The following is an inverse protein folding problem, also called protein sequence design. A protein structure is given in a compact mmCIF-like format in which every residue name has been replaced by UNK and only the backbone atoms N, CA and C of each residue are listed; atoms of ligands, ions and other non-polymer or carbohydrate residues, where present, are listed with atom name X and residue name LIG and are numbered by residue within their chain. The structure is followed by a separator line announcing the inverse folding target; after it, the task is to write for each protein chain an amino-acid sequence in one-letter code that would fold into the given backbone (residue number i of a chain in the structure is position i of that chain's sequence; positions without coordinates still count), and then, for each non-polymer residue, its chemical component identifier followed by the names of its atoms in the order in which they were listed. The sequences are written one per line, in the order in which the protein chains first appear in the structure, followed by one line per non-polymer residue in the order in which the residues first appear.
data_IF_661362649896
#
_entry.id   IF_661362649896
#
_cell.length_a   1.000
_cell.length_b   1.000
_cell.length_c   1.000
_cell.angle_alpha   90.00
_cell.angle_beta   90.00
_cell.angle_gamma   90.00
#
_symmetry.space_group_name_H-M   'P 1'
#
loop_
_entity.id
_entity.type
_entity.pdbx_description
1 polymer ?
#
# COMPACT_ATOMS: atom_id res chain seq x y z
N UNK A 1 17.80 49.07 -14.38
CA UNK A 1 16.72 49.64 -14.47
C UNK A 1 16.09 49.74 -15.23
N UNK A 2 15.17 48.96 -16.19
CA UNK A 2 14.23 49.22 -16.60
C UNK A 2 12.98 48.03 -16.57
N UNK A 3 11.92 48.34 -15.92
CA UNK A 3 10.58 47.61 -16.10
C UNK A 3 9.82 47.96 -17.05
N UNK A 4 9.21 46.65 -17.83
CA UNK A 4 8.38 46.46 -18.74
C UNK A 4 7.08 46.10 -18.00
N UNK A 5 5.64 46.50 -17.71
CA UNK A 5 4.72 46.35 -17.13
C UNK A 5 3.47 46.07 -18.04
N UNK A 6 3.10 44.99 -17.73
CA UNK A 6 2.10 44.11 -18.93
C UNK A 6 0.75 44.34 -18.27
N UNK A 7 -0.66 45.19 -18.83
CA UNK A 7 -1.85 45.52 -18.21
C UNK A 7 -2.39 44.07 -18.41
N UNK A 8 -3.21 43.83 -17.44
CA UNK A 8 -4.16 43.15 -16.94
C UNK A 8 -5.16 43.61 -17.44
N UNK A 9 -5.96 42.62 -18.51
CA UNK A 9 -7.79 43.39 -18.56
C UNK A 9 -8.56 42.67 -18.07
N UNK A 10 -9.04 42.99 -17.29
CA UNK A 10 -10.32 42.74 -16.49
C UNK A 10 -11.37 42.97 -17.60
N UNK A 11 -12.60 42.34 -17.75
CA UNK A 11 -13.87 42.26 -18.52
C UNK A 11 -14.87 41.95 -17.67
N UNK A 12 -15.45 42.55 -16.58
CA UNK A 12 -16.55 42.28 -15.95
C UNK A 12 -17.81 43.19 -16.69
N UNK A 13 -18.83 42.10 -17.05
CA UNK A 13 -20.08 42.37 -17.63
C UNK A 13 -21.32 42.00 -17.02
N UNK A 14 -21.76 42.71 -15.97
CA UNK A 14 -22.98 42.53 -15.35
C UNK A 14 -24.02 42.63 -15.58
N UNK A 15 -24.79 41.45 -15.70
CA UNK A 15 -26.58 41.14 -15.89
C UNK A 15 -27.18 42.48 -16.10
N UNK A 16 -27.97 42.10 -17.19
CA UNK A 16 -29.12 42.72 -17.26
C UNK A 16 -30.63 42.35 -17.24
N UNK A 17 -31.62 42.01 -16.65
CA UNK A 17 -32.80 41.63 -16.13
C UNK A 17 -34.00 42.32 -17.62
N UNK A 18 -35.10 41.04 -18.01
CA UNK A 18 -36.24 40.83 -18.50
C UNK A 18 -37.09 40.36 -18.97
N UNK A 19 -37.74 39.75 -18.18
CA UNK A 19 -39.13 39.07 -18.79
C UNK A 19 -39.68 39.02 -20.33
N UNK A 20 -40.03 37.41 -20.94
CA UNK A 20 -41.13 37.88 -21.48
C UNK A 20 -42.20 36.67 -21.51
N UNK A 21 -42.93 37.03 -21.36
CA UNK A 21 -44.51 35.99 -21.03
C UNK A 21 -44.77 35.43 -22.16
N UNK A 22 -44.56 33.79 -22.06
CA UNK A 22 -46.37 33.62 -23.00
C UNK A 22 -45.58 31.98 -22.12
N UNK A 23 -47.79 32.12 -21.74
CA UNK A 23 -48.09 30.84 -21.60
C UNK A 23 -48.40 30.04 -23.06
N UNK A 24 -48.19 29.06 -23.32
CA UNK A 24 -49.13 28.14 -23.58
C UNK A 24 -49.30 26.33 -23.13
N UNK A 25 -50.62 26.11 -22.33
CA UNK A 25 -50.78 24.90 -22.44
C UNK A 25 -51.00 24.02 -23.19
N UNK A 26 -49.75 23.29 -23.31
CA UNK A 26 -50.24 21.65 -23.57
C UNK A 26 -49.84 20.32 -23.05
N UNK A 27 -49.89 19.64 -22.45
CA UNK A 27 -49.89 18.22 -21.51
C UNK A 27 -50.30 17.24 -22.72
N UNK A 28 -49.75 15.84 -22.35
CA UNK A 28 -48.77 15.32 -23.06
C UNK A 28 -48.80 14.60 -24.14
N UNK A 29 -47.78 14.10 -24.86
CA UNK A 29 -47.79 12.58 -25.60
C UNK A 29 -46.45 12.01 -26.40
N UNK A 30 -45.69 10.87 -25.90
CA UNK A 30 -44.89 10.69 -26.74
C UNK A 30 -43.14 10.09 -26.62
N UNK A 31 -43.38 9.29 -25.95
CA UNK A 31 -41.66 9.01 -26.15
C UNK A 31 -40.77 9.05 -27.04
N UNK A 32 -39.80 9.73 -27.13
CA UNK A 32 -37.99 9.40 -28.43
C UNK A 32 -37.18 8.85 -27.22
N UNK A 33 -37.08 7.54 -27.18
CA UNK A 33 -36.08 6.28 -27.46
C UNK A 33 -34.39 7.11 -27.10
N UNK A 34 -34.27 6.95 -25.63
CA UNK A 34 -32.58 7.03 -25.58
C UNK A 34 -31.84 5.78 -26.09
N UNK A 35 -30.61 6.22 -26.91
CA UNK A 35 -29.80 5.38 -27.36
C UNK A 35 -28.80 4.39 -26.56
N UNK A 36 -28.71 3.30 -26.33
CA UNK A 36 -27.87 2.68 -25.96
C UNK A 36 -26.32 3.26 -26.09
N UNK A 37 -25.70 4.03 -25.37
CA UNK A 37 -24.07 3.98 -25.50
C UNK A 37 -23.85 2.71 -23.88
N UNK A 38 -23.70 1.29 -24.75
CA UNK A 38 -22.99 0.44 -24.30
C UNK A 38 -21.51 0.98 -23.86
N UNK A 39 -21.07 1.43 -22.93
CA UNK A 39 -19.98 1.40 -22.04
C UNK A 39 -19.52 -0.45 -21.98
N UNK A 40 -19.09 -0.98 -22.61
CA UNK A 40 -18.38 -2.25 -22.23
C UNK A 40 -17.65 -1.95 -21.22
N UNK A 41 -17.94 -1.84 -20.30
CA UNK A 41 -17.87 -1.72 -18.85
C UNK A 41 -16.63 -3.53 -18.63
N UNK A 42 -15.52 -3.13 -18.87
CA UNK A 42 -14.51 -4.23 -19.00
C UNK A 42 -14.62 -4.86 -17.16
N UNK A 43 -15.32 -5.79 -16.66
CA UNK A 43 -15.60 -6.31 -16.06
C UNK A 43 -14.15 -6.53 -15.22
N UNK A 44 -13.26 -5.75 -14.82
CA UNK A 44 -12.38 -5.68 -14.16
C UNK A 44 -12.36 -7.47 -13.10
N UNK A 45 -12.53 -8.50 -12.98
CA UNK A 45 -13.03 -9.71 -11.88
C UNK A 45 -11.62 -9.52 -10.80
N UNK A 46 -12.74 -8.45 -10.02
CA UNK A 46 -12.04 -8.25 -8.22
C UNK A 46 -12.36 -9.16 -7.53
N UNK A 47 -12.90 -9.87 -8.11
CA UNK A 47 -13.47 -11.52 -7.11
C UNK A 47 -12.58 -12.10 -6.09
N UNK A 48 -10.99 -12.11 -6.42
CA UNK A 48 -10.13 -12.58 -5.86
C UNK A 48 -8.68 -11.59 -5.29
N UNK A 49 -9.51 -10.36 -4.99
CA UNK A 49 -8.57 -9.44 -4.34
C UNK A 49 -9.23 -9.04 -2.85
N UNK A 50 -8.23 -8.86 -1.94
CA UNK A 50 -8.59 -7.85 -0.83
C UNK A 50 -7.70 -7.05 -0.44
N UNK A 51 -8.29 -5.90 0.27
CA UNK A 51 -7.60 -4.69 0.54
C UNK A 51 -7.20 -4.67 2.56
N UNK A 52 -6.41 -4.45 2.71
CA UNK A 52 -6.22 -4.37 4.34
C UNK A 52 -5.10 -3.30 4.90
N UNK A 53 -5.29 -2.46 5.74
CA UNK A 53 -4.48 -1.35 6.01
C UNK A 53 -5.09 -0.28 5.70
N UNK A 54 -6.54 -0.17 5.74
CA UNK A 54 -7.05 1.64 5.15
C UNK A 54 -6.90 1.93 6.47
N UNK A 55 -6.72 3.17 5.82
CA UNK A 55 -5.99 4.28 7.08
C UNK A 55 -7.06 4.22 8.20
N UNK A 56 -8.19 4.10 8.03
CA UNK A 56 -9.64 4.90 8.38
C UNK A 56 -9.94 3.24 9.66
N UNK A 57 -9.48 1.82 8.87
CA UNK A 57 -9.62 1.16 9.99
C UNK A 57 -8.55 0.87 10.41
N UNK A 58 -7.14 1.22 10.52
CA UNK A 58 -5.77 1.09 10.90
C UNK A 58 -6.17 2.01 12.16
N UNK A 59 -7.28 2.94 12.10
CA UNK A 59 -7.17 3.98 13.28
C UNK A 59 -7.85 3.46 14.18
N UNK A 60 -9.05 2.64 14.17
CA UNK A 60 -9.54 2.26 15.07
C UNK A 60 -8.63 0.57 15.53
N UNK A 61 -8.25 0.43 14.95
CA UNK A 61 -7.48 -0.85 15.80
C UNK A 61 -6.47 -0.81 16.83
N UNK A 62 -6.99 -2.25 17.47
CA UNK A 62 -6.41 -2.12 19.05
C UNK A 62 -4.62 -1.75 18.92
N UNK A 63 -4.31 -0.75 20.00
CA UNK A 63 -2.94 -0.29 19.72
C UNK A 63 -1.77 -1.06 20.69
N UNK A 64 -1.43 -1.35 19.27
CA UNK A 64 0.88 -2.06 20.60
C UNK A 64 0.80 -1.69 21.37
N UNK A 65 1.01 -2.16 22.52
CA UNK A 65 1.98 -1.29 23.97
C UNK A 65 3.35 -1.57 23.08
N UNK A 66 4.21 -0.62 23.57
CA UNK A 66 5.82 -0.35 22.95
C UNK A 66 6.37 0.36 23.94
N UNK A 67 6.98 -0.74 24.90
CA UNK A 67 7.60 -0.33 25.61
C UNK A 67 9.20 -0.01 25.31
N UNK A 68 9.84 0.85 26.01
CA UNK A 68 11.83 0.53 25.63
C UNK A 68 12.30 -0.43 26.42
N UNK A 69 13.19 -0.73 25.68
CA UNK A 69 14.78 -1.81 25.95
C UNK A 69 16.03 -0.91 26.14
N UNK A 70 16.51 -2.40 26.87
CA UNK A 70 18.33 -2.57 26.31
C UNK A 70 18.74 -2.62 24.97
N UNK A 71 19.65 -1.69 24.18
CA UNK A 71 19.85 -2.28 23.41
C UNK A 71 21.16 -3.84 23.56
N UNK A 72 21.21 -3.79 24.67
CA UNK A 72 21.84 -5.66 25.23
C UNK A 72 20.83 -6.53 25.05
N UNK A 73 19.62 -6.14 25.03
CA UNK A 73 18.19 -7.18 25.15
C UNK A 73 17.99 -7.23 23.83
N UNK A 74 17.93 -6.65 22.99
CA UNK A 74 17.76 -6.85 21.29
C UNK A 74 18.79 -7.28 21.17
N UNK A 75 20.00 -7.03 21.23
CA UNK A 75 21.36 -7.99 20.46
C UNK A 75 21.38 -9.18 20.69
N UNK A 76 20.38 -9.80 21.72
CA UNK A 76 20.17 -10.91 22.19
C UNK A 76 19.56 -12.16 21.41
N UNK A 77 18.78 -11.46 20.37
CA UNK A 77 17.50 -12.01 19.72
C UNK A 77 18.15 -12.30 18.58
N UNK A 78 17.77 -13.85 18.01
CA UNK A 78 17.84 -14.96 17.14
C UNK A 78 17.25 -13.98 15.78
N UNK A 79 17.68 -13.81 14.40
CA UNK A 79 17.14 -13.08 12.81
C UNK A 79 16.85 -14.33 12.45
N UNK A 80 15.45 -14.58 12.13
CA UNK A 80 15.11 -15.98 11.18
C UNK A 80 14.82 -15.44 9.76
N UNK A 81 15.50 -16.23 8.51
CA UNK A 81 15.13 -15.82 7.35
C UNK A 81 13.66 -16.33 7.19
N UNK A 82 12.82 -15.30 6.57
CA UNK A 82 11.23 -16.03 6.24
C UNK A 82 11.17 -15.93 4.90
N UNK A 83 11.61 -15.22 4.41
CA UNK A 83 11.70 -15.12 2.76
C UNK A 83 12.05 -15.83 1.82
N UNK A 84 12.17 -16.45 0.94
CA UNK A 84 13.15 -17.51 -0.04
C UNK A 84 13.41 -16.25 -1.19
N UNK A 85 14.24 -15.69 -1.88
CA UNK A 85 14.83 -15.31 -2.93
C UNK A 85 14.21 -16.49 -4.29
N UNK A 86 12.98 -16.14 -5.21
CA UNK A 86 12.60 -17.06 -6.24
C UNK A 86 13.20 -16.37 -7.76
N UNK A 87 13.36 -17.10 -8.67
CA UNK A 87 14.04 -16.26 -9.85
C UNK A 87 12.76 -16.94 -10.68
N UNK A 88 11.86 -15.53 -10.86
CA UNK A 88 10.78 -16.00 -11.73
C UNK A 88 11.40 -16.43 -13.13
N UNK A 89 10.45 -17.15 -14.05
CA UNK A 89 10.65 -17.43 -15.44
C UNK A 89 10.26 -15.77 -16.03
N UNK A 90 11.19 -15.59 -17.05
CA UNK A 90 10.67 -14.17 -17.56
C UNK A 90 11.21 -14.29 -19.06
N UNK A 91 10.46 -13.45 -20.02
CA UNK A 91 10.18 -13.15 -21.52
C UNK A 91 10.07 -12.00 -21.69
N UNK A 92 11.29 -11.20 -22.49
CA UNK A 92 10.69 -10.07 -22.28
C UNK A 92 10.90 -9.02 -21.37
N UNK A 93 9.91 -7.75 -21.34
CA UNK A 93 9.59 -6.83 -19.88
C UNK A 93 8.48 -7.50 -19.21
N UNK A 94 8.46 -9.01 -19.41
CA UNK A 94 7.39 -9.48 -18.19
C UNK A 94 8.31 -10.66 -17.62
N UNK A 95 7.92 -11.02 -16.21
CA UNK A 95 8.29 -12.20 -15.84
C UNK A 95 6.55 -12.70 -15.20
N UNK A 96 6.98 -14.35 -14.95
CA UNK A 96 5.71 -14.69 -14.44
C UNK A 96 5.70 -15.43 -13.19
N UNK A 97 4.55 -15.80 -12.58
CA UNK A 97 4.47 -16.61 -11.51
C UNK A 97 3.65 -17.73 -11.84
N UNK A 98 4.08 -19.06 -11.26
CA UNK A 98 3.25 -19.93 -11.24
C UNK A 98 2.40 -20.41 -9.91
N UNK A 99 1.17 -20.20 -10.16
CA UNK A 99 0.10 -21.04 -9.03
C UNK A 99 -0.39 -21.98 -9.38
N UNK A 100 -0.68 -22.90 -7.99
CA UNK A 100 -1.89 -23.99 -8.48
C UNK A 100 -3.21 -23.81 -9.78
N UNK A 101 -3.34 -22.68 -9.70
CA UNK A 101 -4.73 -22.04 -10.46
C UNK A 101 -4.30 -21.73 -11.99
N UNK A 102 -3.13 -20.91 -12.05
CA UNK A 102 -2.52 -20.18 -13.45
C UNK A 102 -1.30 -20.05 -13.03
N UNK A 103 -0.71 -19.59 -14.66
CA UNK A 103 0.43 -18.39 -14.56
C UNK A 103 -0.35 -17.46 -14.59
N UNK A 104 0.41 -16.19 -13.94
CA UNK A 104 0.23 -14.65 -13.80
C UNK A 104 1.57 -14.51 -14.70
N UNK A 105 1.16 -13.24 -15.80
CA UNK A 105 1.63 -12.29 -16.26
C UNK A 105 2.27 -11.21 -15.43
N UNK A 106 3.18 -10.42 -15.54
CA UNK A 106 3.51 -9.01 -14.81
C UNK A 106 4.53 -9.12 -15.57
N UNK A 107 4.39 -7.22 -15.69
CA UNK A 107 4.66 -6.19 -16.70
C UNK A 107 6.22 -5.56 -15.84
N UNK A 108 7.59 -6.00 -15.71
CA UNK A 108 8.81 -5.58 -15.01
C UNK A 108 8.61 -4.07 -14.91
N UNK A 109 8.67 -3.92 -13.81
CA UNK A 109 8.91 -2.50 -13.59
C UNK A 109 10.61 -1.58 -13.64
N UNK A 110 10.48 -0.59 -14.90
CA UNK A 110 11.61 -0.34 -15.37
C UNK A 110 11.39 1.21 -15.04
N UNK A 111 12.31 1.91 -14.31
CA UNK A 111 12.74 3.13 -14.83
C UNK A 111 13.46 3.92 -15.33
N UNK A 112 13.05 4.48 -17.12
CA UNK A 112 14.03 4.83 -18.15
C UNK A 112 14.35 6.07 -17.85
N UNK A 113 14.26 6.78 -16.76
CA UNK A 113 14.79 7.98 -16.39
C UNK A 113 14.39 8.64 -17.41
N UNK A 114 13.22 8.68 -18.08
CA UNK A 114 12.57 10.24 -18.82
C UNK A 114 10.99 10.70 -18.56
N UNK A 115 10.77 11.37 -19.47
CA UNK A 115 9.74 12.33 -18.80
C UNK A 115 8.26 11.37 -18.31
N UNK A 116 8.31 10.45 -19.44
CA UNK A 116 7.17 9.42 -19.19
C UNK A 116 6.84 8.68 -17.77
N UNK A 117 5.30 8.44 -17.20
CA UNK A 117 5.03 8.29 -16.62
C UNK A 117 5.33 6.05 -16.67
N UNK A 118 5.86 5.31 -15.80
CA UNK A 118 6.52 3.94 -15.91
C UNK A 118 5.38 3.53 -14.82
N UNK A 119 4.95 2.12 -15.39
CA UNK A 119 4.66 1.50 -13.82
C UNK A 119 4.89 -0.01 -14.51
N UNK A 120 5.06 -1.03 -13.01
CA UNK A 120 5.37 -2.58 -13.61
C UNK A 120 5.31 -2.97 -11.81
N UNK A 121 6.24 -3.78 -11.93
CA UNK A 121 5.76 -4.83 -10.73
C UNK A 121 7.46 -5.66 -10.10
N UNK A 122 7.65 -5.60 -9.70
CA UNK A 122 8.75 -6.72 -9.04
C UNK A 122 8.24 -7.68 -8.14
N UNK A 123 9.08 -9.17 -8.20
CA UNK A 123 8.56 -10.08 -7.38
C UNK A 123 9.98 -10.35 -6.42
N UNK A 124 9.43 -9.64 -4.96
CA UNK A 124 10.71 -9.65 -3.60
C UNK A 124 11.00 -11.24 -3.02
N UNK A 125 10.12 -12.01 -3.22
CA UNK A 125 10.09 -13.43 -3.20
C UNK A 125 9.11 -13.95 -2.40
N UNK A 126 8.89 -15.25 -2.10
CA UNK A 126 8.23 -15.84 -1.41
C UNK A 126 8.04 -16.81 0.09
N UNK A 127 7.36 -16.58 0.64
CA UNK A 127 6.77 -17.25 2.46
C UNK A 127 6.60 -18.48 1.75
N UNK A 128 7.66 -19.64 2.09
CA UNK A 128 7.45 -20.81 1.74
C UNK A 128 6.66 -21.37 2.61
N UNK A 129 6.17 -21.27 4.25
CA UNK A 129 5.10 -21.83 5.12
C UNK A 129 3.71 -21.10 4.59
N UNK A 130 3.86 -19.43 3.92
CA UNK A 130 2.71 -19.46 4.09
C UNK A 130 1.80 -19.28 2.32
N UNK A 131 2.93 -20.31 1.49
CA UNK A 131 2.69 -20.19 0.33
C UNK A 131 1.89 -18.75 -0.40
N UNK A 132 2.91 -17.83 -0.16
CA UNK A 132 2.61 -16.33 -0.22
C UNK A 132 3.86 -15.60 -0.99
N UNK A 133 3.48 -15.32 -2.48
CA UNK A 133 4.61 -15.03 -3.26
C UNK A 133 4.60 -13.08 -2.48
N UNK A 134 5.55 -12.66 -2.48
CA UNK A 134 5.88 -10.84 -1.83
C UNK A 134 5.93 -10.06 -3.40
N UNK A 135 4.70 -9.20 -4.07
CA UNK A 135 5.20 -8.54 -5.42
C UNK A 135 5.03 -6.94 -5.16
N UNK A 136 5.40 -6.24 -5.57
CA UNK A 136 5.55 -4.80 -5.26
C UNK A 136 4.96 -4.27 -6.47
N UNK A 137 4.12 -3.50 -6.75
CA UNK A 137 3.97 -2.50 -7.72
C UNK A 137 4.12 -1.45 -7.58
N UNK A 138 4.95 -0.91 -8.73
CA UNK A 138 6.08 0.78 -8.45
C UNK A 138 5.04 1.21 -9.58
N UNK A 139 5.05 2.73 -9.55
CA UNK A 139 4.31 3.35 -10.49
C UNK A 139 5.30 5.16 -10.64
N UNK A 140 5.04 5.83 -11.78
CA UNK A 140 5.91 7.23 -11.37
C UNK A 140 4.75 7.91 -12.36
N UNK A 141 4.03 9.17 -11.38
CA UNK A 141 3.46 10.50 -12.45
C UNK A 141 4.14 11.55 -11.89
N UNK A 142 4.06 12.41 -12.92
CA UNK A 142 4.65 14.05 -12.53
C UNK A 142 6.03 14.05 -11.78
N UNK A 143 7.03 13.11 -11.98
CA UNK A 143 8.58 12.88 -10.87
C UNK A 143 8.33 11.97 -9.56
N UNK A 144 6.91 11.95 -9.40
CA UNK A 144 6.34 11.32 -8.30
C UNK A 144 6.44 9.82 -8.09
N UNK A 145 6.91 9.10 -7.43
CA UNK A 145 7.24 7.66 -7.47
C UNK A 145 5.71 6.68 -5.98
N UNK A 146 5.22 5.83 -6.31
CA UNK A 146 4.16 5.36 -6.12
C UNK A 146 4.62 3.75 -5.93
N UNK A 147 4.00 3.16 -4.80
CA UNK A 147 4.83 1.49 -4.43
C UNK A 147 3.49 1.28 -4.02
N UNK A 148 2.99 -0.21 -4.29
CA UNK A 148 2.07 -1.03 -3.50
C UNK A 148 2.40 -2.45 -3.19
N UNK A 149 2.50 -3.02 -2.00
CA UNK A 149 2.86 -4.38 -1.46
C UNK A 149 1.53 -5.51 -1.84
N UNK A 150 1.39 -6.78 -2.43
CA UNK A 150 0.11 -7.34 -2.53
C UNK A 150 1.10 -8.69 -1.89
N UNK A 151 0.25 -9.64 -1.43
CA UNK A 151 0.33 -11.03 -1.55
C UNK A 151 -0.28 -12.14 -1.94
N UNK A 152 0.86 -12.68 -2.83
CA UNK A 152 -0.40 -13.74 -3.93
C UNK A 152 -0.25 -14.94 -3.59
N UNK A 153 -1.38 -15.94 -2.74
CA UNK A 153 -1.51 -16.89 -2.60
C UNK A 153 -1.48 -17.84 -3.95
N UNK A 154 -0.43 -18.51 -3.80
CA UNK A 154 -0.17 -19.63 -4.54
C UNK A 154 -0.83 -20.99 -4.81
N UNK A 155 -1.91 -21.00 -3.93
CA UNK A 155 -3.12 -22.47 -3.76
C UNK A 155 -4.43 -21.63 -4.64
N UNK A 156 -4.36 -20.44 -4.67
CA UNK A 156 -6.09 -20.19 -4.83
C UNK A 156 -6.11 -18.90 -5.42
N UNK A 157 -5.24 -18.11 -5.87
CA UNK A 157 -5.18 -16.93 -6.44
C UNK A 157 -4.95 -15.50 -6.07
N UNK A 158 -5.90 -15.73 -4.79
CA UNK A 158 -6.21 -14.51 -3.40
C UNK A 158 -5.11 -13.44 -3.78
N UNK A 159 -5.07 -12.29 -3.64
CA UNK A 159 -4.02 -10.99 -3.56
C UNK A 159 -4.60 -10.41 -2.06
N UNK A 160 -3.79 -10.42 -1.73
CA UNK A 160 -4.33 -9.31 -0.53
C UNK A 160 -3.33 -8.49 -0.51
N UNK A 161 -3.37 -6.84 -1.10
CA UNK A 161 -2.84 -6.24 -1.05
C UNK A 161 -2.99 -4.83 0.15
N UNK A 162 -2.23 -4.64 0.98
CA UNK A 162 -1.65 -4.07 1.90
C UNK A 162 -1.35 -2.83 1.67
N UNK A 163 -2.47 -1.94 1.86
CA UNK A 163 -2.15 -0.43 1.59
C UNK A 163 -1.22 -0.12 2.52
N UNK A 164 -0.72 1.12 1.71
CA UNK A 164 0.32 2.09 2.23
C UNK A 164 -0.05 3.25 3.43
N UNK A 165 0.57 3.60 4.12
CA UNK A 165 0.19 4.31 4.98
C UNK A 165 0.46 6.04 4.61
N UNK A 166 1.28 6.00 3.38
CA UNK A 166 1.53 6.88 2.77
C UNK A 166 2.16 6.69 1.38
N UNK A 167 2.42 7.74 0.33
CA UNK A 167 2.52 7.22 -0.94
C UNK A 167 4.16 6.27 -1.63
N UNK A 168 4.61 5.85 -0.69
CA UNK A 168 5.24 4.75 -1.16
C UNK A 168 4.71 3.56 -0.54
N UNK A 169 5.56 1.92 -0.86
CA UNK A 169 5.21 0.69 -0.42
C UNK A 169 5.36 0.65 0.99
N UNK A 170 4.36 -0.06 1.72
CA UNK A 170 5.15 -0.87 2.98
C UNK A 170 6.44 -1.76 3.15
N UNK A 171 6.89 -1.77 3.78
CA UNK A 171 8.32 -2.59 4.25
C UNK A 171 7.64 -4.15 4.24
N UNK A 172 8.60 -4.78 3.63
CA UNK A 172 8.13 -6.27 3.23
C UNK A 172 7.61 -7.05 4.65
N UNK A 173 6.18 -7.20 4.80
CA UNK A 173 5.47 -8.61 5.90
C UNK A 173 6.38 -9.12 6.45
N UNK A 174 6.84 -9.17 8.33
CA UNK A 174 7.31 -10.04 8.66
C UNK A 174 6.56 -11.28 9.30
N UNK A 175 6.53 -12.25 8.99
CA UNK A 175 5.90 -13.53 9.97
C UNK A 175 6.90 -13.77 10.83
N UNK A 176 5.51 -13.76 12.44
CA UNK A 176 5.63 -14.74 13.47
C UNK A 176 6.08 -15.83 13.51
N UNK A 177 6.96 -16.38 15.09
CA UNK A 177 7.43 -17.16 15.10
C UNK A 177 6.60 -18.72 14.66
N UNK A 178 5.47 -18.90 14.90
CA UNK A 178 5.26 -20.00 14.18
C UNK A 178 3.60 -19.41 13.31
N UNK A 179 3.97 -18.43 12.24
CA UNK A 179 2.98 -17.83 11.67
C UNK A 179 1.71 -17.55 11.69
N UNK A 180 1.68 -17.02 13.25
CA UNK A 180 0.23 -16.32 13.55
C UNK A 180 -0.31 -15.01 12.79
N UNK A 181 1.10 -14.56 13.25
CA UNK A 181 0.67 -12.71 12.38
C UNK A 181 2.05 -12.71 11.39
N UNK A 182 1.77 -11.38 11.13
CA UNK A 182 2.67 -10.55 10.36
C UNK A 182 2.45 -9.13 10.70
N UNK A 183 3.94 -8.83 10.61
CA UNK A 183 3.90 -7.25 11.09
C UNK A 183 4.63 -6.74 10.04
N UNK A 184 3.64 -5.72 9.33
CA UNK A 184 4.53 -4.53 8.40
C UNK A 184 4.35 -3.02 8.94
N UNK A 185 5.04 -2.29 8.44
CA UNK A 185 5.66 -0.67 8.96
C UNK A 185 5.83 -0.18 7.78
N UNK A 186 5.89 1.30 7.82
CA UNK A 186 6.38 1.77 6.79
C UNK A 186 6.88 3.07 7.87
N UNK A 187 7.94 3.81 7.07
CA UNK A 187 9.11 4.95 7.50
C UNK A 187 8.28 6.06 6.89
N UNK A 188 7.46 7.09 7.11
CA UNK A 188 7.35 8.33 5.96
C UNK A 188 8.58 9.06 5.20
N UNK A 189 8.14 9.07 4.54
CA UNK A 189 9.70 10.46 3.48
C UNK A 189 9.13 11.51 3.73
N UNK A 190 8.22 11.84 4.25
CA UNK A 190 8.05 13.47 4.68
C UNK A 190 8.13 14.25 6.00
N UNK A 191 8.30 13.25 6.85
CA UNK A 191 8.49 13.89 8.26
C UNK A 191 9.95 13.07 9.05
N UNK A 192 11.08 13.66 9.56
CA UNK A 192 11.98 13.36 9.95
C UNK A 192 12.44 11.72 10.64
N UNK A 193 11.19 11.48 11.94
CA UNK A 193 11.18 10.60 12.40
C UNK A 193 9.56 9.85 13.15
N UNK A 194 9.18 9.40 11.83
CA UNK A 194 7.64 9.00 12.11
C UNK A 194 8.21 7.72 11.54
N UNK A 195 7.07 6.76 11.95
CA UNK A 195 6.54 5.13 11.53
C UNK A 195 4.99 4.84 12.22
N UNK A 196 4.83 4.37 11.14
CA UNK A 196 3.40 2.96 11.30
C UNK A 196 3.57 2.00 10.91
N UNK A 197 2.73 1.00 12.14
CA UNK A 197 3.03 0.15 12.32
C UNK A 197 1.98 -1.10 12.15
N UNK A 198 1.35 -2.19 11.11
CA UNK A 198 0.39 -2.41 11.20
C UNK A 198 0.66 -4.36 11.37
N UNK A 199 -0.34 -4.43 12.21
CA UNK A 199 -0.04 -6.45 12.56
C UNK A 199 -1.11 -6.68 12.01
N UNK A 200 -1.41 -7.96 10.90
CA UNK A 200 -2.35 -8.55 10.18
C UNK A 200 -2.29 -9.66 10.97
N UNK A 201 -3.89 -11.08 11.31
CA UNK A 201 -3.34 -12.01 11.61
C UNK A 201 -3.83 -12.48 10.83
N UNK A 202 -2.72 -13.58 10.72
CA UNK A 202 -3.61 -15.47 9.99
C UNK A 202 -4.04 -16.01 10.36
N UNK A 203 -5.17 -16.67 9.47
CA UNK A 203 -6.39 -17.20 9.88
C UNK A 203 -6.70 -18.47 9.11
N UNK A 204 -7.34 -19.50 9.21
CA UNK A 204 -7.11 -20.60 8.46
C UNK A 204 -7.73 -20.16 6.95
N UNK A 205 -7.40 -20.76 5.76
CA UNK A 205 -7.64 -21.09 4.59
C UNK A 205 -8.69 -21.40 4.06
N UNK A 206 -9.76 -21.61 4.91
CA UNK A 206 -11.01 -22.02 4.23
C UNK A 206 -11.99 -21.09 3.92
N UNK A 207 -11.69 -19.74 4.57
CA UNK A 207 -12.26 -18.77 3.86
C UNK A 207 -11.03 -17.94 3.54
N UNK A 208 -10.52 -18.08 1.55
CA UNK A 208 -9.26 -16.98 1.27
C UNK A 208 -9.50 -15.13 1.32
N UNK A 209 -11.06 -14.79 1.71
CA UNK A 209 -11.12 -13.79 1.87
C UNK A 209 -10.77 -13.34 2.98
N UNK A 210 -10.70 -14.21 4.31
CA UNK A 210 -10.55 -13.25 5.96
C UNK A 210 -9.35 -14.39 6.45
N UNK A 211 -8.02 -14.48 5.43
CA UNK A 211 -7.05 -15.54 5.75
C UNK A 211 -6.00 -14.49 6.29
N UNK A 212 -6.12 -13.18 5.87
CA UNK A 212 -5.39 -11.79 6.11
C UNK A 212 -6.74 -11.43 6.97
N UNK A 213 -6.52 -10.57 8.15
CA UNK A 213 -7.24 -9.60 9.06
C UNK A 213 -6.40 -8.60 8.92
N UNK A 214 -6.62 -8.08 9.61
CA UNK A 214 -6.29 -6.59 10.38
C UNK A 214 -6.31 -7.04 11.76
N UNK A 215 -5.12 -7.12 12.76
CA UNK A 215 -5.34 -7.08 14.35
C UNK A 215 -5.11 -6.18 15.74
N UNK A 216 -3.72 -5.44 15.13
CA UNK A 216 -3.07 -4.26 15.86
C UNK A 216 -2.50 -3.20 15.24
N UNK A 217 -1.92 -2.10 15.53
CA UNK A 217 -1.63 -0.93 14.65
C UNK A 217 -0.83 -0.21 15.96
N UNK A 218 0.22 0.62 15.16
CA UNK A 218 1.28 2.00 16.21
C UNK A 218 1.39 2.68 15.46
N UNK A 219 1.28 3.89 15.57
CA UNK A 219 2.11 5.22 15.04
C UNK A 219 3.04 5.86 16.37
N UNK A 220 4.36 6.05 15.90
CA UNK A 220 5.44 6.76 16.16
C UNK A 220 5.56 8.26 15.75
N UNK A 221 6.35 9.17 16.27
CA UNK A 221 6.13 10.56 15.41
C UNK A 221 7.62 10.33 16.46
N UNK A 222 8.58 9.55 17.18
CA UNK A 222 9.70 9.53 17.33
C UNK A 222 10.65 8.89 17.53
N UNK A 223 10.82 7.95 15.81
CA UNK A 223 11.88 7.06 15.81
C UNK A 223 11.11 6.73 14.26
N UNK A 224 11.84 6.62 13.47
CA UNK A 224 11.76 5.60 12.12
C UNK A 224 12.47 3.99 12.27
N UNK A 225 12.04 3.09 11.73
CA UNK A 225 12.35 1.57 11.94
C UNK A 225 13.06 0.75 11.43
N UNK A 226 14.59 0.74 11.70
CA UNK A 226 14.90 -0.12 10.93
C UNK A 226 15.14 -1.48 11.06
N UNK A 227 14.89 -1.69 11.82
CA UNK A 227 14.67 -3.77 12.16
C UNK A 227 13.69 -4.15 12.92
N UNK A 228 13.14 -4.92 12.62
CA UNK A 228 12.33 -6.14 13.44
C UNK A 228 12.70 -7.04 13.66
N UNK A 229 11.95 -7.85 15.09
CA UNK A 229 12.54 -9.06 15.17
C UNK A 229 11.16 -9.91 15.74
N UNK A 230 10.71 -10.80 15.40
CA UNK A 230 9.69 -11.44 16.73
C UNK A 230 10.93 -12.32 17.70
N UNK A 231 10.03 -12.05 19.21
CA UNK A 231 10.48 -13.21 19.86
C UNK A 231 9.88 -14.52 20.21
N UNK A 232 8.32 -13.48 20.27
CA UNK A 232 7.03 -14.80 20.06
C UNK A 232 6.33 -14.46 18.95
N UNK A 233 5.14 -14.98 19.16
CA UNK A 233 3.58 -14.71 18.60
C UNK A 233 3.26 -13.36 18.70
N UNK A 234 3.37 -12.83 20.07
CA UNK A 234 2.48 -11.87 20.05
C UNK A 234 3.74 -10.78 20.64
N UNK A 235 4.61 -10.85 20.63
CA UNK A 235 5.70 -10.36 21.08
C UNK A 235 6.82 -10.09 19.76
N UNK A 236 7.07 -8.83 19.63
CA UNK A 236 8.18 -8.28 18.44
C UNK A 236 8.87 -7.55 19.11
N UNK A 237 10.14 -7.32 18.55
CA UNK A 237 11.06 -5.76 19.27
C UNK A 237 11.66 -5.33 17.78
N UNK A 238 11.74 -4.20 18.35
CA UNK A 238 11.98 -2.94 17.02
C UNK A 238 13.33 -2.65 17.57
N UNK A 239 14.73 -2.33 16.63
CA UNK A 239 15.63 -1.20 16.71
C UNK A 239 15.20 0.07 15.49
N UNK A 240 14.90 1.08 16.07
CA UNK A 240 14.24 2.45 15.82
C UNK A 240 15.82 3.26 15.46
N UNK A 241 15.72 4.58 15.23
CA UNK A 241 16.74 5.32 14.66
C UNK A 241 15.67 6.56 14.60
N UNK A 242 16.86 7.64 15.06
CA UNK A 242 16.21 9.15 14.56
C UNK A 242 17.75 9.38 13.35
N UNK A 243 17.55 10.69 12.73
CA UNK A 243 18.65 10.66 11.80
C UNK A 243 18.67 12.51 12.80
N UNK A 244 20.15 12.98 13.37
CA UNK A 244 20.33 13.86 13.81
C UNK A 244 21.76 14.27 13.15
N UNK A 245 22.21 15.54 12.81
CA UNK A 245 23.43 15.56 12.20
C UNK A 245 24.32 14.63 11.22
N UNK A 246 23.40 13.85 10.25
CA UNK A 246 24.01 12.93 9.00
C UNK A 246 24.16 11.77 9.97
N UNK A 247 23.77 11.45 11.36
CA UNK A 247 24.12 9.79 12.23
C UNK A 247 22.88 9.49 12.73
N UNK A 248 22.88 8.15 13.00
CA UNK A 248 21.66 7.36 13.41
C UNK A 248 21.91 7.55 14.38
N UNK A 249 20.53 7.51 15.51
CA UNK A 249 20.55 7.64 16.78
C UNK A 249 19.91 6.43 17.12
N UNK A 250 20.39 5.08 17.37
CA UNK A 250 19.41 4.11 18.08
C UNK A 250 18.74 4.33 19.02
N UNK A 251 17.74 3.81 18.92
CA UNK A 251 16.58 3.65 20.07
C UNK A 251 15.62 2.04 20.09
N UNK A 252 15.76 1.32 21.12
CA UNK A 252 14.77 0.04 21.10
C UNK A 252 14.01 -0.32 22.00
N UNK A 253 13.10 -1.12 21.57
CA UNK A 253 12.05 -1.03 21.55
C UNK A 253 11.01 -2.64 21.56
N UNK A 254 10.26 -2.78 22.83
CA UNK A 254 9.29 -4.11 22.77
C UNK A 254 8.13 -3.68 22.22
N UNK A 255 7.28 -4.47 21.46
CA UNK A 255 6.07 -4.46 21.01
C UNK A 255 5.28 -5.53 21.38
N UNK A 256 4.18 -5.27 22.02
CA UNK A 256 3.22 -6.98 22.48
C UNK A 256 2.05 -6.03 21.55
N UNK A 257 1.38 -7.26 21.23
CA UNK A 257 -0.55 -7.38 20.57
C UNK A 257 -0.74 -8.05 21.85
N UNK A 258 -2.16 -6.91 21.93
CA UNK A 258 -3.19 -7.64 22.94
C UNK A 258 -3.89 -8.53 22.60
#
# INVERSE_FOLDING_TARGET
MKQIFLPFVFLILISCNKENKTNSNIKPETAIKTEDSLVKKTVSDTANKVSLGDYEEYEKLPKLIVDSISESEFNQLKTTKYLEKINPEQSGNFFYIQTERKKHKFKKYKDYGGEESWSGYELLGYYTNLKLFAVTENSTSESLGFGGLFLLDATNDYQYNIASFGDGSVELPIPSVNNKYLVYYYNSVYESQNCEIGVLKINDKTNPKKYLTEAASYKSDNFKIEKIIWKTDQVFFIKGYKEVENKNLYSYYKAEIK
#
